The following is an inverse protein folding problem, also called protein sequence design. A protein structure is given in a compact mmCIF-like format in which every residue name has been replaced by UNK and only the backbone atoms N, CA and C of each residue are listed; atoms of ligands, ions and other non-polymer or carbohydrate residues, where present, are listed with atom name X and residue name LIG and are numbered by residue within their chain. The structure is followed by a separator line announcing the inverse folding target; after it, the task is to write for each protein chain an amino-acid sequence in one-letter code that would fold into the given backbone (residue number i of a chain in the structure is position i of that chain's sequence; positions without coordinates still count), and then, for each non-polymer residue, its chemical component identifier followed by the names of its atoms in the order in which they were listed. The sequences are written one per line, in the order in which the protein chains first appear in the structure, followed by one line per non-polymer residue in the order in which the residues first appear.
data_IF_555382698451
#
_entry.id   IF_555382698451
#
_cell.length_a   1.000
_cell.length_b   1.000
_cell.length_c   1.000
_cell.angle_alpha   90.00
_cell.angle_beta   90.00
_cell.angle_gamma   90.00
#
_symmetry.space_group_name_H-M   'P 1'
#
loop_
_entity.id
_entity.type
_entity.pdbx_description
1 polymer ?
#
# COMPACT_ATOMS: atom_id res chain seq x y z
N UNK A 1 25.80 -16.14 -30.89
CA UNK A 1 24.28 -16.43 -30.19
C UNK A 1 23.76 -14.91 -29.63
N UNK A 2 22.88 -14.36 -30.25
CA UNK A 2 22.32 -13.26 -29.23
C UNK A 2 21.69 -13.84 -28.36
N UNK A 3 22.11 -13.61 -26.65
CA UNK A 3 21.22 -13.87 -25.32
C UNK A 3 20.28 -13.08 -25.62
N UNK A 4 19.12 -13.65 -26.06
CA UNK A 4 17.54 -12.90 -26.26
C UNK A 4 17.64 -12.88 -24.17
N UNK A 5 17.95 -11.32 -23.95
CA UNK A 5 17.57 -10.88 -22.43
C UNK A 5 16.22 -11.28 -22.11
N UNK A 6 16.35 -12.20 -21.51
CA UNK A 6 14.70 -12.40 -20.15
C UNK A 6 14.19 -11.17 -20.15
N UNK A 7 14.10 -9.69 -20.54
CA UNK A 7 13.79 -8.70 -20.47
C UNK A 7 12.06 -8.56 -19.46
N UNK A 8 11.48 -9.80 -20.41
CA UNK A 8 10.09 -9.69 -19.79
C UNK A 8 10.05 -10.54 -18.60
N UNK A 9 11.61 -11.14 -18.18
CA UNK A 9 11.03 -12.08 -16.84
C UNK A 9 11.47 -10.78 -15.92
N UNK A 10 12.64 -9.59 -16.05
CA UNK A 10 12.88 -8.90 -14.90
C UNK A 10 11.83 -7.92 -15.05
N UNK A 11 11.25 -7.10 -16.04
CA UNK A 11 9.99 -6.40 -16.04
C UNK A 11 8.98 -6.81 -14.78
N UNK A 12 8.24 -8.34 -15.32
CA UNK A 12 7.56 -8.64 -14.81
C UNK A 12 7.75 -8.82 -13.24
N UNK A 13 8.73 -9.38 -12.74
CA UNK A 13 9.12 -8.96 -11.20
C UNK A 13 9.39 -8.28 -10.79
N UNK A 14 9.71 -6.56 -11.10
CA UNK A 14 9.91 -5.46 -11.14
C UNK A 14 8.15 -4.45 -10.57
N UNK A 15 7.37 -5.34 -11.54
CA UNK A 15 6.11 -4.73 -11.37
C UNK A 15 5.65 -5.68 -10.08
N UNK A 16 6.26 -7.44 -9.72
CA UNK A 16 5.41 -7.76 -8.93
C UNK A 16 5.97 -7.05 -7.57
N UNK A 17 7.07 -6.79 -7.49
CA UNK A 17 7.95 -5.79 -6.39
C UNK A 17 7.30 -4.71 -5.28
N UNK A 18 6.85 -3.99 -7.00
CA UNK A 18 5.92 -2.70 -6.67
C UNK A 18 4.69 -2.81 -6.17
N UNK A 19 3.50 -3.99 -7.11
CA UNK A 19 2.08 -4.33 -6.29
C UNK A 19 2.36 -5.09 -4.83
N UNK A 20 3.70 -6.02 -4.48
CA UNK A 20 3.97 -6.25 -3.25
C UNK A 20 3.78 -5.08 -2.36
N UNK A 21 4.61 -4.01 -2.28
CA UNK A 21 4.65 -3.01 -1.58
C UNK A 21 3.51 -2.36 -1.55
N UNK A 22 2.90 -2.24 -2.59
CA UNK A 22 1.69 -1.99 -2.39
C UNK A 22 0.62 -2.08 -1.49
N UNK A 23 0.46 -3.34 -1.56
CA UNK A 23 -0.37 -4.62 -0.53
C UNK A 23 0.13 -4.55 0.84
N UNK A 24 1.28 -4.51 0.73
CA UNK A 24 1.95 -4.26 2.36
C UNK A 24 1.93 -2.98 2.81
N UNK A 25 1.82 -1.82 1.79
CA UNK A 25 1.23 -0.19 3.01
C UNK A 25 0.33 -0.08 3.29
N UNK A 26 -0.98 -0.91 2.39
CA UNK A 26 -2.12 -0.36 2.89
C UNK A 26 -2.14 -1.59 4.08
N UNK A 27 -1.92 -2.88 4.46
CA UNK A 27 -2.31 -3.24 5.51
C UNK A 27 -1.58 -2.36 6.82
N UNK A 28 0.17 -2.56 6.81
CA UNK A 28 0.54 -1.24 7.68
C UNK A 28 -0.43 -0.05 8.34
N UNK A 29 -0.85 1.06 6.93
CA UNK A 29 -1.90 1.95 7.36
C UNK A 29 -2.37 1.41 8.04
N UNK A 30 -3.53 0.22 7.66
CA UNK A 30 -5.05 -0.71 8.42
C UNK A 30 -4.60 -0.26 9.82
N UNK A 31 -3.32 -1.08 9.59
CA UNK A 31 -2.91 -1.67 11.46
C UNK A 31 -2.71 -0.26 12.38
N UNK A 32 -2.16 0.98 11.73
CA UNK A 32 -1.93 2.36 12.68
C UNK A 32 -2.88 2.87 12.77
N UNK A 33 -4.37 2.71 11.87
CA UNK A 33 -5.43 3.36 11.96
C UNK A 33 -5.89 2.64 13.50
N UNK A 34 -6.02 1.55 13.61
CA UNK A 34 -6.02 0.73 14.84
C UNK A 34 -5.41 1.32 16.14
N UNK A 35 -4.06 0.40 16.06
CA UNK A 35 -2.82 0.90 16.93
C UNK A 35 -2.00 1.70 16.67
N UNK A 36 -1.81 3.31 16.69
CA UNK A 36 -1.14 4.45 16.24
C UNK A 36 0.15 4.15 17.02
N UNK A 37 0.54 3.77 17.76
CA UNK A 37 1.52 3.54 18.77
C UNK A 37 2.38 2.97 18.44
N UNK A 38 1.88 1.72 18.05
CA UNK A 38 2.80 0.31 17.28
C UNK A 38 4.04 0.63 16.74
N UNK A 39 5.04 1.03 17.22
CA UNK A 39 6.84 1.20 16.79
C UNK A 39 6.96 0.48 15.52
N UNK A 40 6.34 -0.86 15.78
CA UNK A 40 7.02 -1.47 14.21
C UNK A 40 6.21 -1.32 13.20
N UNK A 41 4.62 -1.35 13.44
CA UNK A 41 3.95 -0.44 11.99
C UNK A 41 4.51 1.04 11.51
N UNK A 42 5.15 1.72 12.47
CA UNK A 42 5.14 3.11 12.29
C UNK A 42 6.54 2.49 11.59
N UNK A 43 7.59 1.71 12.01
CA UNK A 43 9.07 1.68 11.29
C UNK A 43 8.92 1.22 9.74
N UNK A 44 8.07 -0.14 9.80
CA UNK A 44 7.39 -0.88 8.50
C UNK A 44 6.83 0.19 7.57
N UNK A 45 5.96 1.51 7.83
CA UNK A 45 5.18 2.40 7.28
C UNK A 45 6.55 3.46 6.54
N UNK A 46 7.25 3.83 7.39
CA UNK A 46 9.05 4.58 6.94
C UNK A 46 9.84 3.76 5.89
N UNK A 47 9.43 2.47 6.14
CA UNK A 47 10.66 1.82 5.02
C UNK A 47 9.59 1.61 3.82
N UNK A 48 8.72 1.62 2.96
CA UNK A 48 8.23 1.32 2.33
C UNK A 48 8.00 2.45 1.75
N UNK A 49 7.55 3.65 2.31
CA UNK A 49 7.75 5.05 1.95
C UNK A 49 9.27 5.54 1.42
N UNK A 50 10.02 5.30 2.07
CA UNK A 50 11.43 5.60 1.38
C UNK A 50 11.39 4.24 0.07
N UNK A 51 11.48 3.10 0.12
CA UNK A 51 11.35 2.14 -0.93
C UNK A 51 10.71 3.40 -2.18
N UNK A 52 9.32 3.93 -2.04
CA UNK A 52 8.23 4.11 -3.36
C UNK A 52 9.19 5.59 -3.42
N UNK A 53 9.78 6.34 -2.34
CA UNK A 53 10.79 7.20 -3.18
C UNK A 53 11.86 7.47 -3.64
N UNK A 54 12.71 6.27 -3.12
CA UNK A 54 14.32 6.19 -4.31
C UNK A 54 14.57 4.98 -4.50
N UNK A 55 13.77 3.94 -4.34
CA UNK A 55 14.17 2.69 -4.87
C UNK A 55 13.15 2.41 -5.77
N UNK A 56 12.01 2.35 -6.19
CA UNK A 56 10.71 2.09 -6.81
C UNK A 56 10.93 2.85 -8.41
N UNK A 57 11.46 3.96 -8.37
CA UNK A 57 12.26 4.28 -9.78
C UNK A 57 13.29 4.26 -10.29
N UNK A 58 13.98 3.61 -9.83
CA UNK A 58 14.97 3.03 -10.48
C UNK A 58 14.40 0.67 -10.56
N UNK A 59 13.21 0.66 -10.42
CA UNK A 59 12.97 -0.79 -10.99
C UNK A 59 11.83 -0.59 -12.32
N UNK A 60 11.25 0.88 -11.71
CA UNK A 60 10.43 1.25 -12.97
C UNK A 60 9.94 2.41 -13.16
N UNK A 61 9.50 3.24 -14.15
CA UNK A 61 9.42 4.62 -13.94
C UNK A 61 7.89 4.99 -13.89
N UNK A 62 8.07 4.86 -12.28
CA UNK A 62 6.47 5.22 -11.33
C UNK A 62 7.18 6.69 -10.74
N UNK A 63 5.67 7.04 -10.11
CA UNK A 63 6.28 8.30 -9.40
C UNK A 63 5.61 7.80 -8.02
N UNK A 64 6.42 7.73 -7.22
CA UNK A 64 6.38 6.97 -5.62
C UNK A 64 5.83 7.60 -5.07
N UNK A 65 5.42 8.76 -4.59
CA UNK A 65 4.67 9.94 -4.36
C UNK A 65 3.02 9.53 -4.51
N UNK A 66 2.91 9.55 -5.89
CA UNK A 66 1.57 9.76 -6.02
C UNK A 66 0.98 8.31 -5.96
N UNK A 67 1.86 7.08 -5.76
CA UNK A 67 1.18 5.51 -5.28
C UNK A 67 1.22 5.87 -3.50
N UNK A 68 2.21 6.39 -2.93
CA UNK A 68 1.77 6.75 -1.76
C UNK A 68 0.61 7.44 -0.98
N UNK A 69 0.78 8.96 -1.95
CA UNK A 69 -0.84 9.93 -1.65
C UNK A 69 -1.89 9.03 -1.57
N UNK A 70 -2.09 8.43 -3.41
CA UNK A 70 -2.93 7.43 -3.43
C UNK A 70 -3.52 6.06 -2.85
N UNK A 71 -2.67 5.28 -2.31
CA UNK A 71 -3.12 4.25 -1.25
C UNK A 71 -3.11 4.79 0.00
N UNK A 72 -2.60 5.60 0.63
CA UNK A 72 -3.54 6.68 1.95
C UNK A 72 -4.71 7.49 1.59
N UNK A 73 -5.19 7.96 0.41
CA UNK A 73 -6.23 8.10 0.21
C UNK A 73 -7.57 6.97 0.01
N UNK A 74 -7.07 5.51 -0.46
CA UNK A 74 -7.90 4.61 -0.46
C UNK A 74 -8.10 3.88 0.65
N UNK A 75 -7.29 3.88 1.99
CA UNK A 75 -7.51 3.78 3.26
C UNK A 75 -8.22 4.28 3.66
N UNK A 76 -8.01 5.52 3.93
CA UNK A 76 -9.45 6.75 4.46
C UNK A 76 -10.42 6.66 3.86
N UNK A 77 -10.92 6.19 2.86
CA UNK A 77 -11.77 6.09 2.34
C UNK A 77 -12.48 4.90 2.52
N UNK A 78 -12.09 3.90 3.09
CA UNK A 78 -12.38 2.79 3.23
C UNK A 78 -12.81 2.48 4.54
N UNK A 79 -11.79 3.29 5.09
CA UNK A 79 -12.24 2.97 6.97
C UNK A 79 -13.50 3.83 7.40
N UNK A 80 -13.70 5.22 6.57
CA UNK A 80 -14.94 6.06 6.44
C UNK A 80 -16.32 5.01 5.93
N UNK A 81 -16.39 4.39 4.86
CA UNK A 81 -17.20 3.38 4.87
C UNK A 81 -17.42 2.30 5.81
N UNK A 82 -16.39 1.36 5.99
CA UNK A 82 -16.49 0.46 7.21
C UNK A 82 -16.83 1.15 8.55
N UNK A 83 -16.68 2.66 8.85
CA UNK A 83 -17.23 2.92 10.31
C UNK A 83 -19.11 3.40 9.66
N UNK A 84 -19.13 3.89 8.13
CA UNK A 84 -20.70 3.89 8.03
C UNK A 84 -21.50 2.68 8.01
N UNK A 85 -20.65 1.79 7.86
CA UNK A 85 -21.58 0.21 7.71
C UNK A 85 -21.76 -0.33 9.13
N UNK A 86 -20.92 -0.22 9.45
CA UNK A 86 -21.21 -0.01 11.68
C UNK A 86 -22.39 0.37 11.68
N UNK A 87 -22.41 1.55 12.01
CA UNK A 87 -23.24 2.16 12.36
C UNK A 87 -24.52 2.19 11.60
N UNK A 88 -24.82 1.90 10.40
CA UNK A 88 -25.45 1.28 10.18
C UNK A 88 -26.67 -0.31 10.47
N UNK A 89 -25.62 -1.02 10.93
CA UNK A 89 -25.65 -2.18 11.22
C UNK A 89 -26.25 -2.32 12.77
N UNK A 90 -25.86 -1.17 13.76
CA UNK A 90 -26.27 -0.89 14.51
C UNK A 90 -27.36 -0.43 15.13
N UNK A 91 -27.61 0.38 14.04
CA UNK A 91 -29.34 1.53 13.82
C UNK A 91 -30.69 0.27 13.26
N UNK A 92 -29.74 -1.03 12.78
CA UNK A 92 -30.75 -2.08 11.97
C UNK A 92 -30.90 -2.84 13.44
N UNK A 93 -30.14 -3.23 14.37
CA UNK A 93 -30.20 -4.23 15.64
C UNK A 93 -31.05 -3.62 16.73
N UNK A 94 -30.87 -2.60 16.74
CA UNK A 94 -31.66 -1.78 17.59
C UNK A 94 -33.44 -1.46 17.32
N UNK A 95 -33.65 -2.15 15.96
CA UNK A 95 -35.33 -2.02 15.61
C UNK A 95 -35.74 -3.42 15.54
#
# INVERSE_FOLDING_TARGET
MPVERNIDGYVRLAHTIVEKAGKDYRAVLKKLKRNPEDSQAQWEKMNIERFFRRDAGAYMDVDGDYIIDRIQREVDKNERLTKAIQKAKERAADS
#
